data_IF_204321242696
#
_entry.id   IF_204321242696
#
_cell.length_a   1.000
_cell.length_b   1.000
_cell.length_c   1.000
_cell.angle_alpha   90.00
_cell.angle_beta   90.00
_cell.angle_gamma   90.00
#
_symmetry.space_group_name_H-M   'P 1'
#
loop_
_entity.id
_entity.type
_entity.pdbx_description
1 polymer ?
#
# COMPACT_ATOMS: atom_id res chain seq x y z
N UNK A 1 -21.23 5.46 -16.61
CA UNK A 1 -20.81 4.75 -15.45
C UNK A 1 -21.06 5.50 -14.40
N UNK A 2 -21.69 5.50 -13.08
CA UNK A 2 -21.45 6.08 -12.58
C UNK A 2 -20.16 6.00 -10.99
N UNK A 3 -20.36 6.74 -10.19
CA UNK A 3 -18.71 7.28 -9.43
C UNK A 3 -18.79 5.67 -8.56
N UNK A 4 -20.06 5.48 -8.31
CA UNK A 4 -20.41 4.38 -7.33
C UNK A 4 -20.22 3.23 -8.04
N UNK A 5 -20.02 2.68 -9.21
CA UNK A 5 -19.61 1.45 -9.65
C UNK A 5 -18.31 1.76 -9.82
N UNK A 6 -17.74 2.94 -10.32
CA UNK A 6 -16.48 2.64 -10.51
C UNK A 6 -15.61 2.89 -9.32
N UNK A 7 -15.88 3.25 -8.43
CA UNK A 7 -15.23 3.28 -7.03
C UNK A 7 -15.71 1.79 -6.33
N UNK A 8 -16.49 1.49 -6.53
CA UNK A 8 -16.30 -0.11 -5.85
C UNK A 8 -16.42 -1.24 -6.60
N UNK A 9 -16.74 -1.41 -7.67
CA UNK A 9 -16.92 -2.58 -8.72
C UNK A 9 -15.68 -2.45 -9.69
N UNK A 10 -15.24 -1.25 -10.19
CA UNK A 10 -13.63 -1.34 -10.88
C UNK A 10 -12.52 -1.78 -9.86
N UNK A 11 -12.52 -0.69 -9.09
CA UNK A 11 -11.51 -1.11 -8.40
C UNK A 11 -11.49 -2.53 -7.83
N UNK A 12 -12.86 -2.87 -7.16
CA UNK A 12 -12.37 -4.22 -6.31
C UNK A 12 -12.00 -5.31 -7.63
N UNK A 13 -12.30 -4.90 -9.26
CA UNK A 13 -11.87 -5.61 -10.21
C UNK A 13 -10.34 -5.42 -10.43
N UNK A 14 -9.87 -4.06 -10.03
CA UNK A 14 -8.67 -3.93 -10.84
C UNK A 14 -7.08 -4.39 -9.55
N UNK A 15 -7.57 -4.11 -8.26
CA UNK A 15 -7.05 -4.03 -7.01
C UNK A 15 -7.52 -5.06 -6.20
N UNK A 16 -6.74 -5.65 -5.43
CA UNK A 16 -6.91 -6.41 -3.68
C UNK A 16 -6.27 -5.65 -2.48
N UNK A 17 -6.90 -5.22 -1.92
CA UNK A 17 -6.59 -4.53 -0.67
C UNK A 17 -6.67 -5.79 0.97
N UNK A 18 -5.02 -5.90 0.98
CA UNK A 18 -5.15 -7.12 2.42
C UNK A 18 -4.03 -6.14 3.60
N UNK A 19 -4.06 -7.10 4.29
CA UNK A 19 -3.79 -6.54 5.54
C UNK A 19 -2.09 -6.87 5.20
N UNK A 20 -1.09 -6.23 5.98
CA UNK A 20 0.09 -6.02 6.24
C UNK A 20 0.56 -7.42 7.38
N UNK A 21 2.18 -8.05 7.42
CA UNK A 21 2.51 -9.20 8.54
C UNK A 21 3.39 -7.73 9.33
N UNK A 22 2.87 -6.81 10.09
CA UNK A 22 3.44 -5.90 10.39
C UNK A 22 4.75 -6.53 11.74
N UNK A 23 6.08 -5.06 11.85
CA UNK A 23 6.68 -5.49 13.12
C UNK A 23 7.18 -4.19 13.18
N UNK A 24 7.61 -4.24 14.40
CA UNK A 24 8.49 -2.94 15.05
C UNK A 24 9.47 -2.85 14.71
N UNK A 25 9.97 -1.57 14.91
CA UNK A 25 11.38 -1.04 14.53
C UNK A 25 12.19 -1.65 14.98
N UNK A 26 12.17 -2.91 15.79
CA UNK A 26 13.70 -3.57 16.57
C UNK A 26 13.83 -4.74 15.98
N UNK A 27 13.11 -5.10 14.90
CA UNK A 27 13.20 -6.08 14.10
C UNK A 27 14.47 -5.88 13.06
N UNK A 28 14.47 -4.73 12.78
CA UNK A 28 15.00 -4.00 11.43
C UNK A 28 16.60 -4.29 11.46
N UNK A 29 17.31 -4.37 10.67
CA UNK A 29 18.67 -4.66 10.17
C UNK A 29 19.07 -3.59 9.23
N UNK A 30 20.74 -3.53 9.38
CA UNK A 30 21.45 -3.00 8.51
C UNK A 30 21.39 -3.26 7.18
N UNK A 31 21.05 -1.75 6.22
CA UNK A 31 20.53 -2.26 5.23
C UNK A 31 20.13 -0.75 4.60
N UNK A 32 19.93 -1.37 3.02
CA UNK A 32 18.58 -0.42 2.09
C UNK A 32 18.07 -0.96 0.91
N UNK A 33 18.22 -2.05 1.20
CA UNK A 33 17.51 -3.13 -0.02
C UNK A 33 16.49 -3.06 -0.06
N UNK A 34 15.94 -2.72 1.35
CA UNK A 34 14.31 -2.56 1.42
C UNK A 34 13.40 -1.28 1.96
N UNK A 35 12.69 -0.83 1.82
CA UNK A 35 11.99 0.34 2.59
C UNK A 35 10.99 -0.02 3.96
N UNK A 36 11.35 0.18 5.36
CA UNK A 36 10.13 0.27 6.00
C UNK A 36 9.58 1.24 5.84
N UNK A 37 7.78 0.96 5.97
CA UNK A 37 6.83 1.74 5.66
C UNK A 37 5.87 1.64 7.01
N UNK A 38 5.49 2.87 7.40
CA UNK A 38 4.92 3.03 8.27
C UNK A 38 3.19 3.89 7.60
N UNK A 39 2.33 4.23 9.22
CA UNK A 39 1.08 4.98 8.34
C UNK A 39 1.23 6.32 8.20
N UNK A 40 2.46 7.03 8.34
CA UNK A 40 2.67 8.28 7.95
C UNK A 40 2.89 8.62 6.42
N UNK A 41 2.57 9.72 6.47
CA UNK A 41 2.70 10.29 5.02
C UNK A 41 3.89 11.21 4.63
N UNK A 42 4.73 11.44 5.77
CA UNK A 42 6.21 11.45 5.60
C UNK A 42 6.89 11.37 4.88
N UNK A 43 7.59 11.27 4.12
CA UNK A 43 8.64 10.98 3.23
C UNK A 43 8.10 9.97 2.65
N UNK A 44 6.71 9.67 1.80
CA UNK A 44 6.15 9.05 1.16
C UNK A 44 5.89 7.28 2.24
N UNK A 45 5.42 7.70 3.42
CA UNK A 45 5.28 6.66 4.05
C UNK A 45 6.88 6.27 4.79
N UNK A 46 8.20 6.63 3.80
CA UNK A 46 9.06 5.35 4.47
C UNK A 46 9.75 6.07 5.53
N UNK A 47 9.95 5.35 6.72
CA UNK A 47 10.43 5.69 7.97
C UNK A 47 11.86 5.62 7.84
N UNK A 48 12.05 4.35 7.55
CA UNK A 48 13.93 4.14 6.99
C UNK A 48 14.33 2.91 6.11
N UNK A 49 15.26 2.47 5.64
CA UNK A 49 15.58 1.59 5.13
C UNK A 49 16.03 0.25 6.00
N UNK A 50 15.67 -0.83 5.63
CA UNK A 50 16.53 -2.01 6.42
C UNK A 50 17.40 -3.14 5.15
N UNK A 51 18.01 -4.16 5.74
CA UNK A 51 18.45 -4.93 5.17
C UNK A 51 17.23 -6.27 5.06
N UNK A 52 17.20 -7.28 4.86
CA UNK A 52 16.45 -8.36 4.64
C UNK A 52 16.32 -9.02 6.57
N UNK A 53 15.22 -8.45 6.76
CA UNK A 53 14.87 -9.21 7.75
C UNK A 53 13.87 -10.74 8.05
N UNK A 54 12.99 -11.14 7.06
CA UNK A 54 12.38 -12.36 7.03
C UNK A 54 11.73 -12.34 5.61
N UNK A 55 11.14 -13.66 5.06
CA UNK A 55 10.37 -13.60 3.71
C UNK A 55 9.45 -13.82 4.44
N UNK A 56 8.38 -14.24 5.35
CA UNK A 56 7.08 -13.89 5.56
C UNK A 56 6.66 -12.11 5.79
N UNK A 57 7.48 -11.24 5.81
CA UNK A 57 6.92 -9.94 6.39
C UNK A 57 6.74 -8.95 5.06
N UNK A 58 7.97 -10.00 3.50
CA UNK A 58 8.14 -9.10 3.03
C UNK A 58 6.60 -8.55 2.11
N UNK A 59 6.41 -7.55 1.19
CA UNK A 59 5.66 -7.19 0.29
C UNK A 59 6.28 -6.76 -0.80
N UNK A 60 5.74 -7.07 -1.70
CA UNK A 60 6.43 -7.50 -2.82
C UNK A 60 6.27 -5.86 -3.78
N UNK A 61 7.30 -5.30 -4.31
CA UNK A 61 7.32 -4.42 -5.31
C UNK A 61 6.58 -4.54 -6.30
N UNK A 62 5.62 -3.57 -6.75
CA UNK A 62 4.52 -3.16 -7.77
C UNK A 62 3.74 -3.23 -6.92
N UNK A 63 3.27 -2.92 -5.23
CA UNK A 63 2.45 -2.61 -5.25
C UNK A 63 2.05 -1.39 -4.21
N UNK A 64 1.26 -1.24 -3.78
CA UNK A 64 0.61 0.52 -2.70
C UNK A 64 0.79 -0.06 -1.61
N UNK A 65 0.93 1.14 -0.80
CA UNK A 65 1.02 0.89 0.49
C UNK A 65 -0.26 1.89 0.75
N UNK A 66 -0.66 1.40 1.73
CA UNK A 66 -1.60 2.78 2.32
C UNK A 66 -1.49 3.14 3.97
N UNK A 67 -1.09 3.88 4.25
CA UNK A 67 -1.45 4.35 6.30
C UNK A 67 -2.56 4.40 6.33
N UNK A 68 -3.17 4.10 7.74
CA UNK A 68 -4.09 3.80 8.03
C UNK A 68 -4.70 5.07 8.59
N UNK A 69 -3.46 6.04 8.90
CA UNK A 69 -3.85 7.10 9.62
C UNK A 69 -4.21 8.69 8.39
N UNK A 70 -3.86 8.72 7.40
CA UNK A 70 -3.97 9.06 6.62
C UNK A 70 -4.52 9.14 5.61
N UNK A 71 -4.62 7.65 4.95
CA UNK A 71 -5.42 7.04 3.62
C UNK A 71 -4.82 7.58 2.47
N UNK A 72 -3.13 7.45 2.51
CA UNK A 72 -2.40 8.24 1.58
C UNK A 72 -2.40 6.86 0.87
N UNK A 73 -1.81 6.20 -0.39
CA UNK A 73 -1.75 5.46 -1.50
C UNK A 73 -0.14 6.14 -1.62
N UNK A 74 0.60 5.05 -1.58
CA UNK A 74 1.94 5.42 -2.65
C UNK A 74 2.30 4.21 -2.85
N UNK A 75 3.16 4.20 -4.08
CA UNK A 75 3.69 3.08 -5.08
C UNK A 75 4.91 2.92 -4.42
N UNK A 76 5.16 1.53 -4.19
CA UNK A 76 6.44 0.97 -3.73
C UNK A 76 6.65 0.54 -5.05
N UNK A 77 8.52 0.93 -5.55
CA UNK A 77 8.77 0.45 -6.56
C UNK A 77 10.28 -0.69 -6.28
N UNK A 78 10.16 -1.09 -4.79
CA UNK A 78 10.98 -2.34 -4.40
C UNK A 78 10.26 -2.75 -3.09
N UNK A 79 10.80 -4.11 -2.76
CA UNK A 79 10.16 -4.89 -2.14
C UNK A 79 10.01 -3.79 -0.48
N UNK A 80 9.03 -4.03 0.33
CA UNK A 80 8.82 -3.18 1.68
C UNK A 80 8.57 -4.60 2.79
N UNK A 81 8.92 -3.88 4.00
CA UNK A 81 8.79 -4.20 5.11
C UNK A 81 7.29 -2.99 5.62
N UNK A 82 6.31 -3.50 6.10
CA UNK A 82 5.65 -2.70 7.12
C UNK A 82 5.45 -2.70 8.54
N UNK A 83 4.87 -1.48 9.23
CA UNK A 83 4.96 -1.15 10.50
C UNK A 83 3.46 -1.14 10.77
N UNK A 84 2.84 -1.12 12.10
CA UNK A 84 1.93 -1.16 11.96
C UNK A 84 0.76 -0.32 11.33
N UNK A 85 -0.62 -0.25 11.18
CA UNK A 85 -1.49 0.30 10.67
C UNK A 85 -1.44 0.45 9.33
N UNK A 86 -0.78 -0.58 8.33
CA UNK A 86 -0.51 -0.26 7.22
C UNK A 86 -1.11 -1.55 6.53
N UNK A 87 -2.27 -1.18 4.75
CA UNK A 87 -2.42 -1.75 4.33
C UNK A 87 -1.51 -1.99 2.85
N UNK A 88 -1.52 -3.30 2.14
CA UNK A 88 -1.62 -3.13 0.70
C UNK A 88 -2.83 -3.69 0.07
N UNK A 89 -2.14 -2.86 -1.37
CA UNK A 89 -2.90 -2.46 -2.74
C UNK A 89 -2.24 -3.31 -3.43
N UNK A 90 -3.01 -4.83 -3.80
CA UNK A 90 -2.24 -5.49 -5.50
C UNK A 90 -3.23 -5.32 -6.28
N UNK A 91 -2.52 -4.97 -7.46
CA UNK A 91 -2.99 -4.86 -8.62
C UNK A 91 -3.21 -6.38 -9.05
N UNK A 92 -4.31 -7.00 -9.70
CA UNK A 92 -4.81 -7.86 -10.19
C UNK A 92 -4.97 -7.91 -11.71
N UNK A 93 -4.34 -6.70 -12.32
CA UNK A 93 -3.81 -6.96 -13.62
C UNK A 93 -2.70 -6.52 -13.75
N UNK A 94 -1.50 -6.48 -14.60
CA UNK A 94 -0.39 -6.32 -15.19
C UNK A 94 -0.19 -4.87 -15.17
N UNK A 95 0.46 -3.66 -14.69
CA UNK A 95 0.46 -2.36 -14.48
C UNK A 95 1.52 -2.12 -15.19
N UNK A 96 1.62 -1.22 -16.41
CA UNK A 96 2.80 -0.95 -16.84
C UNK A 96 3.72 0.35 -16.47
N UNK A 97 5.20 0.21 -16.13
CA UNK A 97 5.53 1.23 -15.60
C UNK A 97 5.31 3.06 -15.33
N UNK A 98 5.24 3.03 -16.54
CA UNK A 98 4.30 4.52 -16.91
C UNK A 98 2.73 4.83 -16.47
N UNK A 99 2.52 3.91 -16.45
CA UNK A 99 1.16 4.02 -15.70
C UNK A 99 1.00 3.91 -13.97
N UNK A 100 1.72 3.82 -13.61
CA UNK A 100 1.84 3.98 -12.01
C UNK A 100 1.86 5.25 -11.28
N UNK A 101 2.06 6.18 -11.58
CA UNK A 101 1.01 7.20 -11.69
C UNK A 101 0.21 7.55 -11.39
N UNK A 102 -0.39 7.38 -13.13
CA UNK A 102 -2.08 7.37 -12.84
C UNK A 102 -2.46 6.87 -11.80
N UNK A 103 -2.34 5.29 -11.54
CA UNK A 103 -3.41 4.80 -10.99
C UNK A 103 -3.18 5.14 -9.44
N UNK A 104 -1.44 5.81 -8.58
CA UNK A 104 -1.68 6.18 -7.61
C UNK A 104 -2.51 7.63 -6.93
N UNK A 105 -2.83 8.15 -8.61
CA UNK A 105 -3.26 9.44 -8.46
C UNK A 105 -5.20 9.16 -8.39
N UNK A 106 -5.54 8.45 -8.96
CA UNK A 106 -6.70 7.53 -9.35
C UNK A 106 -7.26 6.71 -7.84
N UNK A 107 -6.14 6.36 -7.48
CA UNK A 107 -6.28 5.37 -6.11
C UNK A 107 -7.15 6.32 -4.77
N UNK A 108 -5.88 8.00 -5.07
CA UNK A 108 -5.90 8.77 -3.84
C UNK A 108 -6.97 9.77 -4.20
N UNK A 109 -7.68 10.07 -5.12
CA UNK A 109 -8.61 10.70 -5.64
C UNK A 109 -10.03 9.88 -4.86
N UNK A 110 -9.65 8.97 -5.01
CA UNK A 110 -10.88 7.96 -4.24
C UNK A 110 -10.87 7.51 -3.31
N UNK A 111 -10.18 8.02 -2.35
CA UNK A 111 -10.05 7.80 -1.02
C UNK A 111 -11.38 7.94 -0.20
N UNK A 112 -12.51 8.83 -0.17
CA UNK A 112 -13.36 8.65 0.38
C UNK A 112 -14.58 7.26 -0.20
N UNK A 113 -14.64 6.94 -1.11
CA UNK A 113 -15.38 5.46 -1.53
C UNK A 113 -14.39 4.78 -0.78
N UNK A 114 -13.06 4.29 -1.12
CA UNK A 114 -12.39 3.01 -0.60
C UNK A 114 -12.17 2.70 1.10
N UNK A 115 -12.23 4.51 1.24
CA UNK A 115 -12.50 4.18 3.01
C UNK A 115 -13.86 3.88 2.96
N UNK A 116 -14.82 3.66 2.52
CA UNK A 116 -16.42 3.44 2.75
C UNK A 116 -16.29 1.67 2.34
N UNK A 117 -15.36 1.60 1.73
CA UNK A 117 -15.20 0.12 1.21
C UNK A 117 -14.10 -0.33 2.52
N UNK A 118 -13.28 0.31 2.97
CA UNK A 118 -12.68 -0.83 4.20
C UNK A 118 -13.53 -0.12 5.22
N UNK A 119 -13.97 0.24 5.50
CA UNK A 119 -14.73 0.52 6.79
C UNK A 119 -15.36 -0.84 6.82
N UNK A 120 -16.29 -1.11 6.11
CA UNK A 120 -16.96 -2.23 5.54
C UNK A 120 -16.43 -3.82 5.50
N UNK A 121 -14.96 -3.37 5.28
CA UNK A 121 -14.44 -4.79 5.07
C UNK A 121 -13.16 -5.08 6.40
N UNK A 122 -12.83 -3.91 7.09
CA UNK A 122 -12.08 -4.79 7.99
C UNK A 122 -12.85 -4.91 9.21
N UNK A 123 -11.46 -6.13 10.22
CA UNK A 123 -12.52 -6.97 10.71
C UNK A 123 -12.04 -6.46 12.24
#
# INVERSE_FOLDING_TARGET
>A
MNSVEWGEYKLGDLFDIKNTLSFNTDMLTDGNEYDYITRTSLNQGILQTTGFVNDENINNAGTWSLGLLQMDFFYRNKPWYAGQFVRKIIPKIEIPQNATLYFTTVLNKLKPILLSVLVRNVD
#
